data_IF_141554688504
#
_entry.id   IF_141554688504
#
_cell.length_a   1.000
_cell.length_b   1.000
_cell.length_c   1.000
_cell.angle_alpha   90.00
_cell.angle_beta   90.00
_cell.angle_gamma   90.00
#
_symmetry.space_group_name_H-M   'P 1'
#
loop_
_entity.id
_entity.type
_entity.pdbx_description
1 polymer ?
#
# COMPACT_ATOMS: atom_id res chain seq x y z
N UNK A 1 -36.93 5.74 -29.93
CA UNK A 1 -35.59 5.07 -29.87
C UNK A 1 -34.48 4.65 -28.92
N UNK A 2 -34.85 4.15 -27.88
CA UNK A 2 -33.53 4.45 -26.83
C UNK A 2 -33.35 3.29 -26.59
N UNK A 3 -31.83 3.16 -26.41
CA UNK A 3 -31.15 1.54 -26.48
C UNK A 3 -31.35 0.79 -25.50
N UNK A 4 -31.30 -0.79 -25.74
CA UNK A 4 -31.53 -2.05 -25.13
C UNK A 4 -30.01 -1.46 -24.70
N UNK A 5 -29.40 -1.10 -23.01
CA UNK A 5 -28.34 -0.89 -22.53
C UNK A 5 -28.23 -3.05 -22.52
N UNK A 6 -28.29 -3.74 -23.36
CA UNK A 6 -27.80 -5.06 -22.83
C UNK A 6 -26.54 -5.26 -21.87
N UNK A 7 -27.44 -5.67 -21.13
CA UNK A 7 -27.11 -6.09 -19.56
C UNK A 7 -25.46 -7.21 -19.88
N UNK A 8 -24.51 -6.49 -19.53
CA UNK A 8 -23.49 -7.59 -19.98
C UNK A 8 -23.49 -8.62 -18.80
N UNK A 9 -23.89 -9.45 -19.01
CA UNK A 9 -23.90 -10.59 -18.21
C UNK A 9 -22.09 -11.36 -17.47
N UNK A 10 -22.28 -11.35 -17.04
CA UNK A 10 -20.92 -12.04 -16.59
C UNK A 10 -20.69 -13.35 -16.36
N UNK A 11 -19.73 -14.03 -17.20
CA UNK A 11 -19.42 -15.01 -17.42
C UNK A 11 -18.54 -15.93 -16.33
N UNK A 12 -19.61 -16.89 -15.57
CA UNK A 12 -18.92 -17.86 -15.07
C UNK A 12 -17.22 -18.39 -14.59
N UNK A 13 -16.25 -18.23 -13.94
CA UNK A 13 -14.89 -18.92 -14.28
C UNK A 13 -15.14 -20.19 -13.70
N UNK A 14 -16.17 -20.89 -13.10
CA UNK A 14 -15.77 -22.34 -12.10
C UNK A 14 -14.81 -21.99 -11.14
N UNK A 15 -14.70 -21.09 -10.78
CA UNK A 15 -13.58 -21.07 -9.40
C UNK A 15 -14.26 -19.61 -9.00
N UNK A 16 -13.96 -19.97 -7.33
CA UNK A 16 -14.26 -18.76 -6.34
C UNK A 16 -13.08 -17.53 -6.17
N UNK A 17 -13.77 -16.60 -5.81
CA UNK A 17 -12.58 -15.64 -5.58
C UNK A 17 -11.17 -15.78 -5.35
N UNK A 18 -11.76 -16.16 -3.24
CA UNK A 18 -10.53 -16.64 -3.25
C UNK A 18 -9.66 -17.61 -3.23
N UNK A 19 -9.98 -18.74 -3.76
CA UNK A 19 -9.09 -19.48 -4.83
C UNK A 19 -8.10 -19.10 -6.06
N UNK A 20 -9.13 -18.45 -6.43
CA UNK A 20 -8.56 -17.23 -8.07
C UNK A 20 -7.37 -16.60 -7.61
N UNK A 21 -7.67 -15.39 -6.33
CA UNK A 21 -6.99 -14.82 -5.69
C UNK A 21 -5.78 -15.40 -5.27
N UNK A 22 -5.87 -16.76 -4.50
CA UNK A 22 -4.22 -17.52 -4.18
C UNK A 22 -3.82 -17.91 -5.22
N UNK A 23 -4.49 -18.17 -6.11
CA UNK A 23 -3.59 -18.44 -7.54
C UNK A 23 -2.98 -17.76 -8.32
N UNK A 24 -3.80 -15.94 -8.27
CA UNK A 24 -2.73 -15.07 -8.52
C UNK A 24 -1.58 -14.33 -7.85
N UNK A 25 -1.75 -14.83 -6.47
CA UNK A 25 -0.64 -14.42 -5.76
C UNK A 25 0.41 -15.69 -5.44
N UNK A 26 0.09 -16.55 -5.85
CA UNK A 26 1.21 -18.12 -5.88
C UNK A 26 1.75 -17.68 -7.11
N UNK A 27 1.41 -17.21 -8.45
CA UNK A 27 2.37 -17.16 -9.74
C UNK A 27 3.05 -16.04 -9.40
N UNK A 28 2.75 -14.99 -8.72
CA UNK A 28 3.47 -13.86 -8.31
C UNK A 28 4.88 -13.88 -7.62
N UNK A 29 4.96 -15.02 -6.05
CA UNK A 29 5.85 -15.57 -6.02
C UNK A 29 6.35 -16.86 -6.35
N UNK A 30 6.08 -17.02 -7.65
CA UNK A 30 6.70 -17.84 -8.88
C UNK A 30 7.71 -16.92 -9.38
N UNK A 31 7.55 -15.70 -9.85
CA UNK A 31 8.23 -15.49 -10.87
C UNK A 31 9.08 -14.05 -10.26
N UNK A 32 8.87 -13.44 -8.93
CA UNK A 32 8.97 -12.02 -8.44
C UNK A 32 9.76 -13.02 -6.98
N UNK A 33 11.03 -12.45 -6.74
CA UNK A 33 12.05 -12.15 -6.09
C UNK A 33 11.82 -11.20 -5.27
N UNK A 34 11.48 -10.04 -5.71
CA UNK A 34 10.88 -8.77 -4.67
C UNK A 34 9.57 -8.45 -5.10
N UNK A 35 9.38 -8.55 -3.87
CA UNK A 35 7.68 -8.22 -3.68
C UNK A 35 7.07 -7.18 -2.72
N UNK A 36 6.32 -6.25 -2.83
CA UNK A 36 5.90 -5.64 -2.08
C UNK A 36 4.33 -5.43 -1.77
N UNK A 37 3.76 -5.49 -0.82
CA UNK A 37 2.57 -4.86 -0.74
C UNK A 37 2.36 -3.81 -0.21
N UNK A 38 1.34 -2.90 -1.29
CA UNK A 38 1.06 -1.60 -0.88
C UNK A 38 -0.05 -1.84 -0.02
N UNK A 39 0.04 -1.53 1.27
CA UNK A 39 -0.87 -1.15 2.29
C UNK A 39 -1.56 -0.06 2.77
N UNK A 40 -2.83 -0.23 2.97
CA UNK A 40 -3.77 0.84 3.23
C UNK A 40 -4.10 0.96 4.73
N UNK A 41 -4.33 0.21 5.40
CA UNK A 41 -4.90 0.15 6.83
C UNK A 41 -6.16 -0.37 6.37
N UNK A 42 -6.82 -0.25 5.34
CA UNK A 42 -8.57 -0.42 4.89
C UNK A 42 -8.43 -2.32 4.83
N UNK A 43 -9.89 -2.34 4.56
CA UNK A 43 -10.17 -3.64 4.33
C UNK A 43 -9.79 -4.82 3.47
N UNK A 44 -9.88 -4.15 1.95
CA UNK A 44 -8.75 -4.86 1.22
C UNK A 44 -7.62 -5.41 1.19
N UNK A 45 -7.16 -4.58 1.39
CA UNK A 45 -5.24 -4.29 1.49
C UNK A 45 -5.35 -5.28 2.94
N UNK A 46 -5.83 -5.22 3.89
CA UNK A 46 -5.50 -6.10 4.97
C UNK A 46 -6.50 -7.51 4.60
N UNK A 47 -7.19 -7.75 3.93
CA UNK A 47 -7.29 -9.40 3.25
C UNK A 47 -6.03 -9.64 2.14
N UNK A 48 -5.71 -8.61 1.32
CA UNK A 48 -4.33 -9.12 0.53
C UNK A 48 -3.32 -9.63 1.65
N UNK A 49 -2.81 -8.62 2.83
CA UNK A 49 -1.89 -9.04 3.60
C UNK A 49 -2.09 -10.17 3.95
N UNK A 50 -3.04 -10.67 4.88
CA UNK A 50 -3.51 -11.74 5.31
C UNK A 50 -3.10 -13.16 3.99
N UNK A 51 -3.46 -13.04 2.78
CA UNK A 51 -3.15 -13.90 1.49
C UNK A 51 -1.84 -14.10 1.50
N UNK A 52 -1.08 -12.77 0.83
CA UNK A 52 0.32 -12.87 1.12
C UNK A 52 1.11 -12.92 2.13
N UNK A 53 0.45 -13.10 3.36
CA UNK A 53 1.46 -13.65 4.42
C UNK A 53 1.13 -15.19 4.64
N UNK A 54 0.55 -15.66 4.08
CA UNK A 54 0.00 -17.11 4.39
C UNK A 54 1.47 -17.82 3.19
N UNK A 55 1.14 -17.28 1.81
CA UNK A 55 1.48 -17.57 0.86
C UNK A 55 3.03 -17.56 1.34
N UNK A 56 3.55 -16.38 1.11
CA UNK A 56 5.11 -16.22 1.94
C UNK A 56 5.56 -17.62 3.02
N UNK A 57 4.77 -17.08 4.38
CA UNK A 57 4.88 -18.40 5.16
C UNK A 57 5.07 -20.07 4.61
N UNK A 58 3.85 -20.12 3.77
CA UNK A 58 4.46 -21.43 2.87
C UNK A 58 5.53 -21.81 2.40
N UNK A 59 6.03 -20.67 1.66
CA UNK A 59 7.28 -20.65 0.97
C UNK A 59 8.66 -20.55 1.55
N UNK A 60 8.60 -20.43 3.39
CA UNK A 60 9.67 -19.65 3.83
C UNK A 60 10.37 -18.43 3.32
N UNK A 61 9.35 -17.77 2.64
CA UNK A 61 9.98 -16.10 1.56
C UNK A 61 9.24 -15.15 2.33
N UNK A 62 10.16 -14.22 2.12
CA UNK A 62 9.62 -12.65 2.48
C UNK A 62 9.26 -11.77 1.41
N UNK A 63 8.39 -10.88 2.48
CA UNK A 63 7.96 -9.69 1.03
C UNK A 63 7.84 -8.38 1.67
N UNK A 64 8.43 -7.58 1.70
CA UNK A 64 8.11 -5.73 2.18
C UNK A 64 6.68 -5.51 2.08
N UNK A 65 6.50 -4.18 3.11
CA UNK A 65 4.88 -3.50 3.10
C UNK A 65 5.73 -2.13 2.95
N UNK A 66 4.61 -1.61 1.81
CA UNK A 66 4.63 0.13 1.98
C UNK A 66 3.14 0.29 2.50
N UNK A 67 3.31 1.09 4.03
CA UNK A 67 2.76 2.40 4.03
C UNK A 67 2.98 3.71 4.37
N UNK A 68 1.70 4.50 3.27
CA UNK A 68 1.79 5.91 3.36
C UNK A 68 1.09 6.99 4.58
N UNK A 69 1.86 7.21 5.53
CA UNK A 69 1.28 7.34 6.34
C UNK A 69 0.56 9.20 6.48
N UNK A 70 -0.45 9.29 6.43
CA UNK A 70 -0.88 10.74 6.21
C UNK A 70 -1.04 12.03 7.46
N UNK A 71 -0.94 11.32 8.28
CA UNK A 71 -0.56 12.20 10.05
C UNK A 71 -2.22 12.48 10.70
N UNK A 72 -2.92 13.07 9.54
CA UNK A 72 -4.27 13.42 9.84
C UNK A 72 -5.11 11.74 9.79
N UNK A 73 -4.23 10.71 10.09
CA UNK A 73 -5.28 9.18 9.88
C UNK A 73 -5.46 9.19 11.12
N UNK A 74 -7.25 8.45 11.21
CA UNK A 74 -8.20 8.19 12.09
C UNK A 74 -6.99 7.11 13.27
N UNK A 75 -7.15 7.64 14.37
CA UNK A 75 -6.34 6.47 14.97
C UNK A 75 -6.34 4.73 15.03
N UNK A 76 -7.51 4.42 15.05
CA UNK A 76 -8.23 3.37 14.25
C UNK A 76 -7.43 2.38 13.55
N UNK A 77 -7.00 3.29 12.33
CA UNK A 77 -6.54 2.77 11.02
C UNK A 77 -4.76 2.43 11.71
N UNK A 78 -4.46 3.47 12.53
CA UNK A 78 -3.30 3.34 12.95
C UNK A 78 -2.87 1.94 14.19
N UNK A 79 -3.69 2.33 14.58
CA UNK A 79 -3.68 1.09 15.58
C UNK A 79 -3.51 -0.53 14.81
N UNK A 80 -4.41 -0.52 14.22
CA UNK A 80 -4.80 -1.79 12.93
C UNK A 80 -3.58 -2.02 11.87
N UNK A 81 -2.79 -0.79 11.70
CA UNK A 81 -1.83 -0.96 10.90
C UNK A 81 -0.08 -1.12 11.67
N UNK A 82 -0.11 -0.79 13.03
CA UNK A 82 0.60 -1.42 13.94
C UNK A 82 0.67 -3.06 14.32
N UNK A 83 -0.82 -3.45 14.47
CA UNK A 83 -1.05 -4.57 14.91
C UNK A 83 -0.68 -5.45 13.58
N UNK A 84 -0.71 -5.43 12.52
CA UNK A 84 -0.51 -5.81 11.25
C UNK A 84 0.76 -6.07 10.92
N UNK A 85 1.84 -4.62 11.57
CA UNK A 85 3.56 -4.74 11.06
C UNK A 85 3.38 -6.01 12.70
N UNK A 86 3.30 -6.17 13.51
CA UNK A 86 3.53 -7.04 14.35
C UNK A 86 3.68 -8.65 14.32
N UNK A 87 1.96 -8.43 13.90
CA UNK A 87 1.68 -10.07 13.53
C UNK A 87 1.76 -10.71 12.42
N UNK A 88 3.27 -10.17 11.36
CA UNK A 88 3.45 -10.91 9.92
C UNK A 88 5.02 -10.15 10.36
N UNK A 89 5.42 -9.87 11.38
CA UNK A 89 6.83 -9.59 11.74
C UNK A 89 7.74 -10.83 10.81
N UNK A 90 7.17 -12.27 11.10
CA UNK A 90 8.10 -13.33 10.65
C UNK A 90 8.37 -13.48 9.49
N UNK A 91 7.48 -13.01 8.63
CA UNK A 91 7.49 -12.94 6.79
C UNK A 91 7.74 -11.96 6.58
N UNK A 92 7.63 -10.57 7.46
CA UNK A 92 7.68 -9.03 6.49
C UNK A 92 9.64 -9.29 6.66
N UNK A 93 10.27 -8.98 5.25
CA UNK A 93 11.46 -8.28 5.08
C UNK A 93 11.41 -6.99 5.82
N UNK A 94 10.96 -6.15 4.64
CA UNK A 94 11.22 -4.53 5.38
C UNK A 94 9.43 -3.88 5.89
N UNK A 95 9.46 -3.35 6.64
CA UNK A 95 7.61 -2.48 6.59
C UNK A 95 8.43 -1.07 6.64
N UNK A 96 8.24 -0.50 5.36
CA UNK A 96 8.56 1.01 4.83
C UNK A 96 7.27 1.91 5.44
N UNK A 97 7.10 1.94 7.07
CA UNK A 97 6.12 3.12 7.34
C UNK A 97 6.64 4.91 7.10
N UNK A 98 6.03 5.25 6.28
CA UNK A 98 6.80 6.37 5.19
C UNK A 98 5.68 7.72 6.23
N UNK A 99 7.03 8.52 7.08
CA UNK A 99 6.15 9.36 7.95
C UNK A 99 7.36 10.90 7.26
N UNK A 100 7.32 10.85 5.90
CA UNK A 100 7.82 12.29 5.54
C UNK A 100 6.85 13.02 4.67
N UNK A 101 7.37 14.57 4.74
CA UNK A 101 6.64 15.49 4.04
C UNK A 101 6.30 14.54 2.93
N UNK A 102 4.79 14.67 2.53
CA UNK A 102 4.59 14.30 1.39
C UNK A 102 3.05 15.57 0.91
N UNK A 103 2.94 16.17 -0.52
CA UNK A 103 1.72 16.91 -0.59
C UNK A 103 0.78 16.02 -1.31
N UNK A 104 -0.84 16.32 -0.78
CA UNK A 104 -1.84 16.22 -1.79
C UNK A 104 -3.06 17.09 -1.39
N UNK A 105 -4.30 16.76 -2.38
CA UNK A 105 -4.97 17.57 -2.60
C UNK A 105 -5.60 18.02 -1.14
N UNK A 106 -5.84 19.45 -0.77
CA UNK A 106 -7.02 19.59 0.28
C UNK A 106 -8.42 19.85 -0.64
N UNK A 107 -9.27 18.78 0.01
CA UNK A 107 -11.02 18.99 -0.60
C UNK A 107 -12.08 19.86 -0.02
N UNK A 108 -10.90 20.70 1.28
CA UNK A 108 -11.42 21.46 2.00
C UNK A 108 -11.39 23.06 1.89
N UNK A 109 -10.89 23.57 0.86
CA UNK A 109 -10.55 24.83 1.05
C UNK A 109 -9.96 24.88 -0.77
N UNK A 110 -10.41 26.09 -1.12
CA UNK A 110 -10.25 26.58 -2.56
C UNK A 110 -8.89 27.94 -2.34
N UNK A 111 -8.89 28.13 -0.97
CA UNK A 111 -7.66 29.32 -0.90
C UNK A 111 -6.12 27.98 -1.02
N UNK A 112 -6.23 27.12 -0.40
CA UNK A 112 -5.25 26.53 0.43
C UNK A 112 -5.42 25.13 -0.28
N UNK A 113 -5.42 24.65 -1.68
CA UNK A 113 -6.05 23.61 -2.22
C UNK A 113 -4.92 22.15 -2.40
N UNK A 114 -3.85 22.47 -1.81
CA UNK A 114 -3.11 21.16 -0.85
C UNK A 114 -2.65 21.16 0.31
N UNK A 115 -2.10 20.87 0.91
CA UNK A 115 -1.29 20.19 2.16
C UNK A 115 -0.51 19.18 2.05
N UNK A 116 0.68 19.50 3.37
CA UNK A 116 1.80 18.54 3.14
C UNK A 116 1.31 18.07 4.67
N UNK A 117 1.09 16.68 4.54
CA UNK A 117 1.26 15.37 5.77
C UNK A 117 2.64 15.97 6.15
N UNK A 118 3.24 15.57 8.04
CA UNK A 118 4.32 15.67 8.18
C UNK A 118 5.12 17.10 8.06
N UNK A 119 4.61 18.00 7.72
CA UNK A 119 5.23 19.00 6.84
C UNK A 119 6.01 19.50 8.32
N UNK A 120 7.11 20.19 8.07
CA UNK A 120 8.53 21.20 9.20
C UNK A 120 7.48 22.10 9.46
N UNK A 121 7.77 22.29 10.71
CA UNK A 121 7.19 23.56 11.76
C UNK A 121 5.74 23.94 11.56
N UNK A 122 5.38 22.36 11.53
CA UNK A 122 3.99 22.42 11.86
C UNK A 122 3.40 21.84 13.05
N UNK A 123 2.53 22.23 13.68
CA UNK A 123 1.69 20.96 14.90
C UNK A 123 1.23 20.19 14.37
N UNK A 124 2.05 18.87 14.64
CA UNK A 124 1.28 17.40 14.16
C UNK A 124 0.05 16.97 15.19
N UNK A 125 -0.51 16.33 15.19
CA UNK A 125 -1.86 15.93 15.72
C UNK A 125 -1.50 14.80 16.38
N UNK A 126 -0.10 14.28 15.94
CA UNK A 126 0.36 13.26 16.77
C UNK A 126 1.88 12.82 16.11
N UNK A 127 3.01 12.15 16.74
CA UNK A 127 4.06 11.79 16.97
C UNK A 127 3.77 10.44 16.06
N UNK A 128 5.25 10.29 14.81
CA UNK A 128 5.71 9.33 14.02
C UNK A 128 5.61 7.80 15.25
N UNK A 129 5.21 6.82 14.47
CA UNK A 129 5.15 5.60 15.46
C UNK A 129 7.22 5.16 15.42
N UNK A 130 7.31 4.30 16.43
CA UNK A 130 8.67 3.96 16.38
C UNK A 130 8.71 3.28 14.86
N UNK A 131 9.80 3.38 14.37
CA UNK A 131 10.79 2.78 13.53
C UNK A 131 9.77 2.98 12.28
N UNK A 132 9.07 4.06 11.99
CA UNK A 132 8.59 4.71 10.49
C UNK A 132 10.15 6.04 10.14
N UNK A 133 10.02 5.57 9.13
CA UNK A 133 11.17 6.55 7.80
C UNK A 133 10.36 8.13 8.20
N UNK A 134 11.22 9.15 8.84
CA UNK A 134 11.20 10.20 9.24
C UNK A 134 12.34 11.26 8.95
N UNK A 135 13.26 10.20 8.55
CA UNK A 135 14.93 10.67 7.87
C UNK A 135 14.22 10.99 6.10
N UNK A 136 14.83 12.26 5.55
CA UNK A 136 14.92 12.76 4.64
C UNK A 136 15.82 12.50 3.77
N UNK A 137 16.64 11.34 4.25
CA UNK A 137 18.07 10.97 3.08
C UNK A 137 17.61 9.31 3.63
N UNK A 138 16.76 8.58 3.78
CA UNK A 138 16.72 7.57 3.91
C UNK A 138 16.54 7.30 2.12
N UNK A 139 15.91 7.72 1.21
CA UNK A 139 15.66 7.86 0.32
C UNK A 139 16.31 8.36 -0.41
N UNK A 140 17.24 8.36 -1.72
CA UNK A 140 17.97 8.91 -2.32
C UNK A 140 17.15 9.73 -3.28
N UNK A 141 16.04 9.24 -3.59
CA UNK A 141 15.40 9.65 -4.63
C UNK A 141 14.24 10.77 -4.03
N UNK A 142 14.12 11.04 -2.49
CA UNK A 142 13.21 11.91 -2.05
C UNK A 142 13.44 13.23 -2.04
N UNK A 143 12.12 14.26 -2.27
CA UNK A 143 12.51 15.21 -2.30
C UNK A 143 11.45 16.07 -0.87
N UNK A 144 11.46 17.13 -0.46
CA UNK A 144 10.67 17.43 0.41
C UNK A 144 9.24 17.94 -0.34
N UNK A 145 8.49 17.14 0.12
CA UNK A 145 7.10 17.78 -0.47
C UNK A 145 6.47 17.20 -1.52
N UNK A 146 7.52 16.25 -1.77
CA UNK A 146 6.92 15.50 -3.23
C UNK A 146 5.33 15.10 -3.33
N UNK A 147 4.56 15.19 -4.36
CA UNK A 147 3.39 14.54 -4.38
C UNK A 147 3.05 13.01 -4.48
N UNK A 148 2.14 12.22 -3.65
CA UNK A 148 1.80 11.09 -3.80
C UNK A 148 2.10 10.45 -5.38
N UNK A 149 1.87 10.73 -6.27
CA UNK A 149 2.40 10.63 -7.58
C UNK A 149 3.25 10.29 -8.15
N UNK A 150 4.68 11.30 -7.14
CA UNK A 150 5.76 11.09 -7.68
C UNK A 150 6.65 10.42 -6.82
N UNK A 151 6.02 10.11 -5.62
CA UNK A 151 6.97 9.14 -4.69
C UNK A 151 6.43 8.24 -5.22
N UNK A 152 5.33 7.19 -5.62
CA UNK A 152 5.35 5.77 -5.85
C UNK A 152 5.72 5.35 -7.09
N UNK A 153 6.20 6.27 -7.54
CA UNK A 153 6.94 5.76 -9.12
C UNK A 153 8.28 5.98 -8.21
N UNK A 154 8.63 6.63 -7.41
CA UNK A 154 9.73 6.54 -7.77
C UNK A 154 10.83 5.64 -6.50
N UNK A 155 8.99 5.42 -5.61
CA UNK A 155 9.80 4.18 -4.37
C UNK A 155 9.84 3.05 -5.50
N UNK A 156 9.25 2.21 -6.25
CA UNK A 156 9.11 1.36 -6.71
C UNK A 156 9.80 1.42 -7.50
N UNK A 157 11.04 2.16 -8.41
CA UNK A 157 11.84 2.24 -9.13
C UNK A 157 13.16 1.98 -8.21
N UNK A 158 13.18 2.39 -6.85
CA UNK A 158 14.23 2.43 -5.96
C UNK A 158 14.08 0.83 -5.54
N UNK A 159 12.52 0.07 -4.81
CA UNK A 159 12.69 -0.90 -5.01
C UNK A 159 12.63 -2.22 -5.28
N UNK A 160 12.53 -1.66 -6.88
CA UNK A 160 13.34 -2.75 -7.90
C UNK A 160 14.87 -2.64 -8.03
N UNK A 161 15.49 -2.07 -7.18
CA UNK A 161 16.98 -1.74 -8.13
C UNK A 161 17.03 -2.61 -9.54
N UNK A 162 16.02 -2.02 -10.70
CA UNK A 162 16.27 -2.47 -11.81
C UNK A 162 16.08 -4.12 -12.34
N UNK A 163 15.37 -4.94 -11.14
CA UNK A 163 15.13 -6.14 -11.43
C UNK A 163 13.56 -6.49 -11.30
N UNK A 164 13.14 -7.73 -12.06
CA UNK A 164 11.85 -7.94 -12.21
C UNK A 164 11.40 -7.97 -11.06
N UNK A 165 9.81 -7.14 -10.22
CA UNK A 165 9.51 -6.89 -8.75
C UNK A 165 8.07 -6.58 -9.12
N UNK A 166 7.71 -7.35 -8.31
CA UNK A 166 5.96 -7.05 -7.87
C UNK A 166 5.82 -6.12 -6.88
N UNK A 167 4.81 -5.24 -7.16
CA UNK A 167 3.87 -3.95 -6.39
C UNK A 167 2.46 -4.61 -6.42
N UNK A 168 2.75 -5.18 -4.77
CA UNK A 168 0.67 -5.57 -5.12
C UNK A 168 -0.38 -4.79 -4.00
N UNK A 169 -1.32 -4.54 -4.68
CA UNK A 169 -2.52 -3.37 -4.34
C UNK A 169 -3.77 -4.30 -3.99
N UNK A 170 -3.96 -3.93 -2.92
CA UNK A 170 -5.28 -4.05 -2.32
C UNK A 170 -6.62 -3.58 -2.77
N UNK A 171 -7.54 -3.89 -3.66
CA UNK A 171 -8.25 -2.64 -4.18
C UNK A 171 -10.03 -3.60 -4.14
N UNK A 172 -10.87 -2.88 -3.54
CA UNK A 172 -12.14 -3.43 -4.24
C UNK A 172 -12.52 -3.59 -5.70
N UNK A 173 -12.44 -4.74 -6.19
CA UNK A 173 -13.21 -4.80 -7.73
C UNK A 173 -14.91 -4.33 -7.48
N UNK A 174 -15.59 -4.53 -8.52
CA UNK A 174 -17.34 -4.24 -8.60
C UNK A 174 -17.26 -5.45 -7.54
N UNK A 175 -18.41 -5.50 -7.04
CA UNK A 175 -19.04 -6.67 -6.22
C UNK A 175 -18.95 -7.86 -7.65
N UNK A 176 -18.54 -8.87 -7.01
CA UNK A 176 -18.23 -10.41 -7.86
C UNK A 176 -19.85 -10.77 -7.96
#
# INVERSE_FOLDING_TARGET
MTENVQKRIKIPLGIDVLSATKLRIKKVFDVFDRITLSFSGGKDSTVMFHLVADEARRRGRKFSVLFIDWEVQYHSTITHVAEMRELYTDCTEDFYWICLPLTTVNGVSAIQPEWIAWERNADWIRNPPDGAITDYEHFPFYQYGMTFESFIPAFNKWFSAGEPSAIMVGIRTDES
#
